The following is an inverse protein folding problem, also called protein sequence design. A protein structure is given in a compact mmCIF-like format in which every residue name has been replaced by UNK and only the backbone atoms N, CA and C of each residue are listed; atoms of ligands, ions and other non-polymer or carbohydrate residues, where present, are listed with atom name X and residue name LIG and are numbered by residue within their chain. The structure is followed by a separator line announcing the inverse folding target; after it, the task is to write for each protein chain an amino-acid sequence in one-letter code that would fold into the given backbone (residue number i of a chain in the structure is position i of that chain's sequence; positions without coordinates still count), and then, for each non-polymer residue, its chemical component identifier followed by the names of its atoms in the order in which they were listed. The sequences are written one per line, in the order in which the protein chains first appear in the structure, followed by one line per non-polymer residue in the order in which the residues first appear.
data_IF_092557335473
#
_entry.id   IF_092557335473
#
_cell.length_a   1.000
_cell.length_b   1.000
_cell.length_c   1.000
_cell.angle_alpha   90.00
_cell.angle_beta   90.00
_cell.angle_gamma   90.00
#
_symmetry.space_group_name_H-M   'P 1'
#
loop_
_entity.id
_entity.type
_entity.pdbx_description
1 polymer ?
#
# COMPACT_ATOMS: atom_id res chain seq x y z
N UNK A 1 -15.83 7.29 60.20
CA UNK A 1 -15.73 7.12 58.84
C UNK A 1 -15.78 6.04 58.31
N UNK A 2 -16.89 5.39 57.49
CA UNK A 2 -16.93 3.97 57.05
C UNK A 2 -16.32 4.08 56.17
N UNK A 3 -15.57 4.05 55.08
CA UNK A 3 -14.94 3.80 54.02
C UNK A 3 -15.06 2.55 53.19
N UNK A 4 -16.36 2.44 52.34
CA UNK A 4 -16.80 1.50 51.43
C UNK A 4 -16.01 1.64 50.49
N UNK A 5 -14.81 1.10 50.28
CA UNK A 5 -14.52 1.00 48.66
C UNK A 5 -15.20 -0.17 48.21
N UNK A 6 -16.01 0.04 47.21
CA UNK A 6 -16.95 -0.56 46.16
C UNK A 6 -15.54 -1.89 45.77
N UNK A 7 -15.84 -3.30 46.04
CA UNK A 7 -15.31 -4.16 45.99
C UNK A 7 -15.38 -4.29 44.45
N UNK A 8 -14.73 -3.48 43.45
CA UNK A 8 -14.82 -3.55 42.62
C UNK A 8 -14.58 -5.11 41.72
N UNK A 9 -15.46 -5.92 41.00
CA UNK A 9 -15.87 -7.06 40.81
C UNK A 9 -14.01 -7.17 39.91
N UNK A 10 -12.69 -7.06 40.30
CA UNK A 10 -11.30 -7.53 39.99
C UNK A 10 -11.22 -9.51 39.43
N UNK A 11 -12.59 -9.39 40.08
CA UNK A 11 -12.27 -11.20 40.05
C UNK A 11 -13.43 -11.56 38.32
N UNK A 12 -13.82 -10.24 37.87
CA UNK A 12 -14.58 -10.90 36.58
C UNK A 12 -13.88 -10.23 35.46
N UNK A 13 -13.20 -9.43 35.31
CA UNK A 13 -12.51 -8.38 34.40
C UNK A 13 -11.30 -9.24 34.23
N UNK A 14 -10.85 -10.18 34.58
CA UNK A 14 -9.48 -11.30 33.58
C UNK A 14 -9.99 -12.09 32.39
N UNK A 15 -11.51 -11.63 31.75
CA UNK A 15 -11.60 -11.88 30.52
C UNK A 15 -11.43 -11.29 29.79
N UNK A 16 -11.08 -9.78 29.72
CA UNK A 16 -11.48 -8.92 28.43
C UNK A 16 -10.09 -8.59 28.58
N UNK A 17 -9.00 -8.86 29.22
CA UNK A 17 -7.44 -8.34 28.34
C UNK A 17 -7.32 -10.19 27.75
N UNK A 18 -6.74 -9.34 26.46
CA UNK A 18 -5.45 -10.32 25.66
C UNK A 18 -4.37 -10.17 26.41
N UNK A 19 -3.73 -11.28 27.24
CA UNK A 19 -2.81 -11.24 27.71
C UNK A 19 -1.75 -11.34 26.42
N UNK A 20 -0.85 -10.42 26.04
CA UNK A 20 0.50 -10.94 24.84
C UNK A 20 1.47 -11.69 25.33
N UNK A 21 1.61 -11.93 26.75
CA UNK A 21 2.85 -12.99 27.22
C UNK A 21 2.28 -14.66 27.30
N UNK A 22 1.11 -14.36 26.98
CA UNK A 22 0.21 -15.71 27.43
C UNK A 22 -0.07 -16.63 25.03
N UNK A 23 -0.01 -15.36 24.51
CA UNK A 23 -0.72 -15.80 23.33
C UNK A 23 1.20 -16.96 22.67
N UNK A 24 0.57 -17.96 21.91
CA UNK A 24 1.47 -18.90 21.35
C UNK A 24 1.90 -19.08 20.18
N UNK A 25 3.15 -18.52 19.82
CA UNK A 25 3.46 -18.26 18.11
C UNK A 25 1.99 -18.14 17.38
N UNK A 26 1.80 -17.56 16.03
CA UNK A 26 1.00 -17.65 15.66
C UNK A 26 -0.22 -17.74 15.36
N UNK A 27 -1.18 -17.61 16.89
CA UNK A 27 -2.41 -17.43 17.02
C UNK A 27 -2.96 -16.08 17.22
N UNK A 28 -3.94 -16.32 16.58
CA UNK A 28 -4.84 -14.87 16.22
C UNK A 28 -6.15 -14.75 17.23
N UNK A 29 -6.23 -13.49 17.87
CA UNK A 29 -7.18 -13.69 18.71
C UNK A 29 -8.79 -14.25 18.66
N UNK A 30 -9.24 -14.47 17.19
CA UNK A 30 -10.44 -15.16 17.19
C UNK A 30 -10.57 -16.93 17.91
N UNK A 31 -8.89 -17.25 17.31
CA UNK A 31 -8.40 -18.89 18.21
C UNK A 31 -8.46 -18.84 19.31
N UNK A 32 -8.15 -17.71 20.16
CA UNK A 32 -8.37 -17.79 21.16
C UNK A 32 -9.61 -17.79 21.95
N UNK A 33 -10.73 -16.89 21.47
CA UNK A 33 -11.84 -16.85 21.58
C UNK A 33 -12.84 -17.78 21.53
N UNK A 34 -12.57 -18.26 20.35
CA UNK A 34 -12.85 -19.99 20.36
C UNK A 34 -12.33 -21.03 21.49
N UNK A 35 -11.08 -20.74 21.84
CA UNK A 35 -10.48 -21.61 23.29
C UNK A 35 -11.10 -21.35 24.54
N UNK A 36 -11.48 -20.32 24.69
CA UNK A 36 -12.07 -20.14 25.99
C UNK A 36 -13.36 -20.30 26.02
N UNK A 37 -14.07 -20.33 25.00
CA UNK A 37 -15.46 -20.90 25.02
C UNK A 37 -15.43 -22.19 25.15
N UNK A 38 -14.90 -22.94 24.12
CA UNK A 38 -14.70 -24.41 24.37
C UNK A 38 -14.64 -24.65 25.94
N UNK A 39 -13.24 -24.60 26.30
CA UNK A 39 -12.81 -24.64 27.95
C UNK A 39 -14.36 -24.69 28.64
N UNK A 40 -14.63 -23.24 28.78
CA UNK A 40 -15.81 -22.33 29.37
C UNK A 40 -16.92 -23.65 29.60
N UNK A 41 -17.56 -24.28 27.93
CA UNK A 41 -18.49 -25.09 28.48
C UNK A 41 -17.96 -26.63 28.87
N UNK A 42 -17.01 -26.61 28.50
CA UNK A 42 -16.41 -28.47 29.63
C UNK A 42 -16.27 -28.22 30.81
N UNK A 43 -15.75 -26.89 31.04
CA UNK A 43 -15.70 -26.83 32.77
C UNK A 43 -17.31 -26.80 33.19
N UNK A 44 -18.14 -25.68 32.55
CA UNK A 44 -19.66 -26.13 32.79
C UNK A 44 -20.09 -27.46 33.01
N UNK A 45 -20.08 -28.29 31.92
CA UNK A 45 -20.63 -29.26 31.89
C UNK A 45 -20.18 -30.54 32.86
N UNK A 46 -18.99 -30.46 33.65
CA UNK A 46 -17.97 -30.52 34.66
C UNK A 46 -16.84 -32.04 33.90
N UNK A 47 -16.62 -31.77 32.96
CA UNK A 47 -15.75 -32.80 32.58
C UNK A 47 -16.16 -32.73 30.49
N UNK A 48 -14.77 -33.61 29.93
CA UNK A 48 -14.89 -34.02 28.93
C UNK A 48 -15.79 -34.85 28.27
N UNK A 49 -16.09 -35.98 29.38
CA UNK A 49 -16.64 -36.98 29.63
C UNK A 49 -18.28 -36.59 29.30
N UNK A 50 -18.55 -35.44 29.65
CA UNK A 50 -20.17 -35.43 29.63
C UNK A 50 -20.82 -34.61 29.19
N UNK A 51 -19.70 -34.06 27.78
CA UNK A 51 -20.31 -33.43 26.68
C UNK A 51 -20.96 -34.04 25.87
N UNK A 52 -22.81 -33.91 25.78
CA UNK A 52 -23.11 -34.50 24.66
C UNK A 52 -23.03 -34.32 23.27
N UNK A 53 -22.76 -35.53 22.56
CA UNK A 53 -22.58 -35.30 21.15
C UNK A 53 -23.89 -35.11 20.47
N UNK A 54 -23.93 -33.92 20.20
CA UNK A 54 -25.44 -33.29 19.61
C UNK A 54 -25.33 -33.97 18.01
N UNK A 55 -26.53 -34.10 17.05
CA UNK A 55 -26.18 -34.26 15.46
C UNK A 55 -25.82 -32.96 15.08
N UNK A 56 -26.13 -31.89 15.47
CA UNK A 56 -25.94 -30.69 14.33
C UNK A 56 -23.72 -29.81 14.94
N UNK A 57 -23.63 -30.83 16.33
CA UNK A 57 -21.85 -30.55 16.63
C UNK A 57 -21.25 -31.90 15.45
N UNK A 58 -21.80 -33.11 14.91
CA UNK A 58 -21.84 -34.47 13.94
C UNK A 58 -21.21 -33.65 12.48
N UNK A 59 -22.39 -32.96 12.13
CA UNK A 59 -23.11 -32.46 10.93
C UNK A 59 -21.46 -30.94 10.56
N UNK A 60 -21.74 -30.24 11.65
CA UNK A 60 -20.27 -28.64 11.58
C UNK A 60 -18.54 -29.50 11.66
N UNK A 61 -18.56 -30.90 12.13
CA UNK A 61 -17.53 -31.03 12.11
C UNK A 61 -16.99 -31.87 10.78
N UNK A 62 -18.19 -32.75 10.64
CA UNK A 62 -17.99 -33.20 8.85
C UNK A 62 -17.47 -32.50 7.87
N UNK A 63 -18.00 -30.97 7.64
CA UNK A 63 -17.77 -29.89 7.29
C UNK A 63 -16.35 -28.98 7.50
N UNK A 64 -15.93 -29.14 8.66
CA UNK A 64 -14.74 -28.57 9.02
C UNK A 64 -13.81 -28.08 8.30
N UNK A 65 -13.30 -29.38 7.56
CA UNK A 65 -12.30 -29.75 6.67
C UNK A 65 -12.49 -28.64 4.95
N UNK A 66 -13.51 -28.84 5.09
CA UNK A 66 -13.88 -27.95 4.02
C UNK A 66 -13.97 -26.86 3.95
N UNK A 67 -14.73 -26.05 5.16
CA UNK A 67 -14.59 -24.75 5.56
C UNK A 67 -12.86 -24.12 5.51
N UNK A 68 -12.22 -25.17 6.18
CA UNK A 68 -11.07 -24.37 6.23
C UNK A 68 -10.21 -24.24 5.03
N UNK A 69 -10.58 -25.30 4.03
CA UNK A 69 -9.71 -25.14 2.77
C UNK A 69 -10.43 -23.95 2.17
N UNK A 70 -11.41 -23.25 2.22
CA UNK A 70 -12.34 -22.37 1.96
C UNK A 70 -11.74 -20.93 1.90
N UNK A 71 -11.70 -21.08 3.41
CA UNK A 71 -10.88 -20.07 3.96
C UNK A 71 -9.74 -19.65 3.47
N UNK A 72 -8.52 -20.78 3.43
CA UNK A 72 -7.42 -20.74 2.97
C UNK A 72 -6.95 -20.06 1.43
N UNK A 73 -8.24 -20.68 0.66
CA UNK A 73 -8.39 -20.33 -0.96
C UNK A 73 -8.89 -18.53 -1.06
N UNK A 74 -9.63 -17.88 0.15
CA UNK A 74 -10.16 -16.88 0.33
C UNK A 74 -9.26 -15.97 0.17
N UNK A 75 -8.15 -16.64 1.66
CA UNK A 75 -7.07 -15.81 2.11
C UNK A 75 -5.87 -15.68 0.75
N UNK A 76 -5.46 -16.52 -0.11
CA UNK A 76 -4.73 -16.43 -0.80
C UNK A 76 -5.09 -15.64 -1.93
N UNK A 77 -6.96 -15.57 -2.48
CA UNK A 77 -7.65 -14.57 -3.60
C UNK A 77 -7.36 -13.53 -3.27
N UNK A 78 -7.26 -13.15 -1.54
CA UNK A 78 -7.20 -11.74 -0.90
C UNK A 78 -6.27 -10.83 -1.05
N UNK A 79 -5.23 -11.31 -0.70
CA UNK A 79 -3.88 -11.54 -1.19
C UNK A 79 -3.09 -11.07 -2.45
N UNK A 80 -4.03 -11.86 -3.19
CA UNK A 80 -3.37 -11.68 -5.03
C UNK A 80 -4.28 -10.29 -5.39
N UNK A 81 -5.27 -10.20 -4.72
CA UNK A 81 -6.24 -8.61 -5.02
C UNK A 81 -5.11 -7.84 -4.85
N UNK A 82 -4.80 -7.69 -3.39
CA UNK A 82 -4.42 -6.32 -2.39
C UNK A 82 -2.78 -6.40 -3.11
N UNK A 83 -1.79 -7.23 -3.67
CA UNK A 83 -1.04 -7.58 -4.31
C UNK A 83 -0.91 -6.83 -5.75
N UNK A 84 -1.78 -7.15 -6.37
CA UNK A 84 -2.67 -6.19 -7.85
C UNK A 84 -3.20 -5.08 -7.50
N UNK A 85 -3.55 -4.50 -6.65
CA UNK A 85 -3.79 -3.22 -6.20
C UNK A 85 -2.65 -1.79 -5.75
N UNK A 86 -1.69 -2.73 -4.83
CA UNK A 86 -0.67 -2.28 -4.66
C UNK A 86 0.06 -1.76 -5.87
N UNK A 87 0.10 -2.89 -6.79
CA UNK A 87 1.31 -2.83 -7.93
C UNK A 87 0.55 -1.36 -8.80
N UNK A 88 -0.66 -1.73 -8.87
CA UNK A 88 -1.24 -0.66 -9.73
C UNK A 88 -1.24 1.17 -9.52
N UNK A 89 -1.01 1.10 -7.71
CA UNK A 89 -0.99 2.27 -7.22
C UNK A 89 0.20 2.67 -7.34
N UNK A 90 1.04 1.97 -7.23
CA UNK A 90 2.45 1.93 -7.45
C UNK A 90 2.72 2.70 -8.76
N UNK A 91 2.31 2.07 -9.76
CA UNK A 91 2.31 2.33 -10.94
C UNK A 91 1.53 4.02 -11.18
N UNK A 92 0.79 3.97 -10.67
CA UNK A 92 -0.11 5.29 -11.33
C UNK A 92 0.87 6.49 -10.40
N UNK A 93 1.35 6.30 -9.43
CA UNK A 93 2.29 7.28 -8.91
C UNK A 93 3.50 7.64 -9.38
N UNK A 94 3.88 6.44 -10.25
CA UNK A 94 5.12 6.83 -11.09
C UNK A 94 4.44 7.69 -12.06
N UNK A 95 3.79 7.17 -12.94
CA UNK A 95 3.17 8.00 -13.86
C UNK A 95 2.90 9.16 -13.77
N UNK A 96 1.76 9.59 -12.59
CA UNK A 96 1.89 10.96 -11.88
C UNK A 96 3.50 11.79 -11.78
N UNK A 97 4.39 10.95 -11.25
CA UNK A 97 5.24 11.82 -11.33
C UNK A 97 6.43 12.03 -12.38
N UNK A 98 6.45 11.18 -13.59
CA UNK A 98 6.55 11.06 -14.56
C UNK A 98 5.93 12.52 -15.42
N UNK A 99 4.82 12.54 -15.59
CA UNK A 99 4.09 13.76 -15.84
C UNK A 99 4.58 14.96 -15.55
N UNK A 100 4.50 15.13 -14.17
CA UNK A 100 4.95 15.98 -13.31
C UNK A 100 6.68 16.96 -13.80
N UNK A 101 7.55 15.57 -14.22
CA UNK A 101 8.88 15.95 -14.62
C UNK A 101 8.61 16.46 -15.94
N UNK A 102 7.73 15.83 -16.81
CA UNK A 102 7.39 16.31 -18.26
C UNK A 102 7.07 17.63 -18.57
N UNK A 103 6.39 17.92 -17.66
CA UNK A 103 5.24 19.27 -17.31
C UNK A 103 6.70 20.23 -17.21
N UNK A 104 7.49 19.92 -15.93
CA UNK A 104 8.53 21.16 -15.81
C UNK A 104 9.35 21.20 -16.83
N UNK A 105 10.15 19.82 -17.57
CA UNK A 105 11.21 20.48 -19.08
C UNK A 105 10.53 20.75 -19.37
N UNK A 106 8.95 20.64 -20.18
CA UNK A 106 8.02 21.39 -21.21
C UNK A 106 8.07 23.51 -21.07
N UNK A 107 7.49 23.27 -19.51
CA UNK A 107 8.18 24.54 -19.17
C UNK A 107 9.27 25.24 -19.12
N UNK A 108 10.31 24.81 -18.97
CA UNK A 108 12.07 25.02 -19.01
C UNK A 108 11.88 25.24 -20.60
N UNK A 109 11.70 24.23 -21.54
CA UNK A 109 11.92 24.74 -22.62
C UNK A 109 11.59 25.70 -23.36
N UNK A 110 10.20 26.26 -23.10
CA UNK A 110 9.06 27.53 -23.69
C UNK A 110 9.79 28.75 -22.77
N UNK A 111 10.45 28.63 -21.41
CA UNK A 111 11.15 29.72 -21.10
C UNK A 111 12.36 29.77 -21.48
N UNK A 112 13.40 29.24 -22.29
CA UNK A 112 14.56 29.31 -22.73
C UNK A 112 14.12 29.89 -24.22
N UNK A 113 13.40 29.29 -25.14
CA UNK A 113 12.63 29.62 -26.17
C UNK A 113 12.12 31.53 -26.33
N UNK A 114 11.48 31.47 -25.20
CA UNK A 114 10.86 33.09 -25.31
C UNK A 114 12.53 33.51 -24.48
N UNK A 115 13.10 33.37 -23.79
CA UNK A 115 14.78 33.96 -23.86
C UNK A 115 15.48 34.31 -24.67
N UNK A 116 15.45 33.11 -26.23
CA UNK A 116 16.12 33.14 -27.20
C UNK A 116 15.31 34.70 -27.89
N UNK A 117 14.18 34.59 -27.96
CA UNK A 117 13.77 35.56 -28.58
C UNK A 117 13.66 37.08 -28.16
N UNK A 118 14.23 37.18 -27.20
CA UNK A 118 14.16 38.79 -26.50
C UNK A 118 15.60 38.67 -26.60
N UNK A 119 16.62 37.87 -26.44
CA UNK A 119 18.01 38.21 -27.03
C UNK A 119 18.15 38.32 -28.41
N UNK A 120 17.60 37.86 -29.65
CA UNK A 120 17.35 38.19 -30.65
C UNK A 120 16.99 39.54 -30.75
N UNK A 121 16.06 39.92 -30.47
CA UNK A 121 15.32 41.23 -30.35
C UNK A 121 16.55 42.58 -30.21
N UNK A 122 17.19 41.84 -28.84
CA UNK A 122 18.34 42.72 -27.85
C UNK A 122 19.49 43.20 -29.34
N UNK A 123 19.69 41.95 -29.82
CA UNK A 123 20.73 41.92 -30.91
C UNK A 123 20.52 42.61 -32.18
N UNK A 124 19.17 42.51 -32.61
CA UNK A 124 18.76 43.29 -33.83
C UNK A 124 19.02 44.96 -33.04
N UNK A 125 18.43 45.49 -31.68
CA UNK A 125 18.24 47.00 -31.59
C UNK A 125 19.69 47.24 -31.22
N UNK A 126 20.62 46.80 -30.61
CA UNK A 126 21.98 47.12 -29.86
C UNK A 126 23.40 46.90 -31.22
N UNK A 127 22.66 45.96 -32.11
CA UNK A 127 24.30 45.11 -32.65
C UNK A 127 25.41 44.55 -32.16
N UNK A 128 25.01 44.47 -30.99
CA UNK A 128 25.90 43.56 -29.94
C UNK A 128 25.70 42.45 -30.22
N UNK A 129 27.14 41.55 -30.67
CA UNK A 129 27.22 40.23 -30.98
C UNK A 129 26.66 39.25 -29.68
N UNK A 130 27.69 39.69 -28.57
CA UNK A 130 27.09 38.81 -27.61
C UNK A 130 25.75 38.65 -26.83
N UNK A 131 24.81 39.42 -27.83
CA UNK A 131 23.32 38.64 -27.48
C UNK A 131 23.31 37.65 -28.22
N UNK A 132 23.78 37.56 -29.45
CA UNK A 132 23.45 36.50 -30.62
C UNK A 132 24.03 35.35 -29.75
N UNK A 133 25.24 35.02 -29.31
CA UNK A 133 26.08 34.03 -28.47
C UNK A 133 24.63 33.77 -27.34
N UNK A 134 24.46 34.18 -26.86
CA UNK A 134 23.55 34.03 -25.63
C UNK A 134 22.17 32.94 -26.36
N UNK A 135 21.43 34.02 -27.51
CA UNK A 135 20.58 33.87 -27.63
C UNK A 135 21.01 31.76 -28.54
N UNK A 136 22.13 32.09 -29.46
CA UNK A 136 22.16 30.30 -29.83
C UNK A 136 22.39 29.21 -28.77
N UNK A 137 22.83 29.59 -27.60
CA UNK A 137 22.74 28.68 -26.23
C UNK A 137 21.88 28.58 -26.17
N UNK A 138 20.55 29.80 -25.54
CA UNK A 138 19.12 28.62 -25.11
C UNK A 138 18.50 28.08 -26.36
N UNK A 139 19.08 28.07 -27.96
CA UNK A 139 18.40 27.43 -28.99
C UNK A 139 18.87 25.73 -28.54
N UNK A 140 20.25 25.68 -28.59
CA UNK A 140 20.28 24.58 -28.56
C UNK A 140 20.15 23.56 -27.32
N UNK A 141 20.10 24.30 -25.95
CA UNK A 141 20.00 23.30 -25.23
C UNK A 141 18.55 22.79 -25.14
N UNK A 142 17.45 23.21 -25.14
CA UNK A 142 16.32 22.49 -25.81
C UNK A 142 16.28 21.36 -26.35
N UNK A 143 16.98 21.33 -27.58
CA UNK A 143 17.00 20.71 -28.54
C UNK A 143 18.26 19.48 -28.35
N UNK A 144 18.77 19.30 -27.47
CA UNK A 144 19.65 18.62 -26.79
C UNK A 144 18.55 17.94 -25.84
N UNK A 145 18.48 18.64 -25.23
CA UNK A 145 17.04 17.65 -24.01
C UNK A 145 16.16 17.11 -24.69
N UNK A 146 15.39 17.52 -25.57
CA UNK A 146 14.44 16.45 -26.35
C UNK A 146 15.08 15.55 -27.32
N UNK A 147 16.20 15.94 -27.78
CA UNK A 147 16.65 14.49 -28.64
C UNK A 147 16.65 13.53 -27.35
N UNK A 148 17.65 13.33 -26.20
CA UNK A 148 17.90 12.99 -25.29
C UNK A 148 16.23 12.47 -24.86
N UNK A 149 15.22 12.76 -24.36
CA UNK A 149 14.12 12.35 -24.55
C UNK A 149 13.76 11.50 -24.86
N UNK A 150 13.63 11.91 -26.58
CA UNK A 150 13.01 10.71 -27.38
C UNK A 150 13.74 9.63 -27.67
N UNK A 151 14.86 9.38 -27.26
CA UNK A 151 16.00 8.16 -27.50
C UNK A 151 15.53 7.45 -26.19
N UNK A 152 15.62 8.12 -24.91
CA UNK A 152 14.90 7.18 -23.93
C UNK A 152 13.52 6.83 -23.85
N UNK A 153 13.04 7.60 -24.61
CA UNK A 153 11.43 6.60 -25.04
C UNK A 153 11.42 5.72 -25.72
N UNK A 154 12.10 5.62 -26.98
CA UNK A 154 12.41 4.86 -27.43
C UNK A 154 13.05 3.57 -27.04
N UNK A 155 13.82 3.13 -26.36
CA UNK A 155 14.50 2.50 -25.68
C UNK A 155 13.88 1.78 -24.61
N UNK A 156 12.63 2.92 -24.04
CA UNK A 156 12.20 2.38 -23.07
C UNK A 156 10.52 1.50 -23.27
N UNK A 157 10.45 1.98 -24.63
CA UNK A 157 8.99 1.07 -25.39
C UNK A 157 9.82 0.38 -25.89
N UNK A 158 10.92 -0.37 -25.97
CA UNK A 158 11.47 -1.38 -26.89
C UNK A 158 11.53 -2.52 -25.92
N UNK A 159 11.82 -2.32 -24.47
CA UNK A 159 12.06 -2.93 -23.01
C UNK A 159 11.14 -3.59 -22.78
N UNK A 160 9.90 -2.59 -23.02
CA UNK A 160 8.63 -2.82 -22.40
C UNK A 160 7.65 -4.06 -23.77
N UNK A 161 8.46 -4.74 -25.00
CA UNK A 161 7.98 -5.50 -25.78
C UNK A 161 8.87 -6.84 -25.96
N UNK A 162 9.99 -7.18 -25.05
CA UNK A 162 10.47 -8.23 -24.78
C UNK A 162 10.11 -8.73 -23.03
#
# INVERSE_FOLDING_TARGET
MLLVLSHGQASVERRFSINKELIVENQKEASLVAQRLIVGHIRSVGGVTNVQLTKELLISVSGARQRYHSYLDDQKRANAKEKGVQKRKALADELDELKKKRARVQNDIGALEKSADEYADKAESSGKLTFITKQTVCVALPKKRMHLFKTLRRKSMRSLLI
#
